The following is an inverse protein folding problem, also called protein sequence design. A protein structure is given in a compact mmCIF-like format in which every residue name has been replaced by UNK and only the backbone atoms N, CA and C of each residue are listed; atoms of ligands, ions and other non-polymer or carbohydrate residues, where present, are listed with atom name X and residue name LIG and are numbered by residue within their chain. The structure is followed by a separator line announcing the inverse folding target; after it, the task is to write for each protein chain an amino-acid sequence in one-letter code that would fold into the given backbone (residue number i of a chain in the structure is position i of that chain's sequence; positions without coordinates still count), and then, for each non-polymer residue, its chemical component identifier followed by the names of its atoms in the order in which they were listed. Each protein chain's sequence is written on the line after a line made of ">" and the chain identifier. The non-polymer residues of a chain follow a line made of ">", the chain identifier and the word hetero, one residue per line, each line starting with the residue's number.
data_IF_582345251781
#
_entry.id   IF_582345251781
#
_cell.length_a   1.000
_cell.length_b   1.000
_cell.length_c   1.000
_cell.angle_alpha   90.00
_cell.angle_beta   90.00
_cell.angle_gamma   90.00
#
_symmetry.space_group_name_H-M   'P 1'
#
loop_
_entity.id
_entity.type
_entity.pdbx_description
1 polymer ?
#
# COMPACT_ATOMS: atom_id res chain seq x y z
N UNK A 1 -12.21 -7.19 1.31
CA UNK A 1 -10.96 -7.78 0.66
C UNK A 1 -10.18 -8.93 0.75
N UNK A 2 -11.05 -9.87 0.42
CA UNK A 2 -10.18 -11.06 1.51
C UNK A 2 -8.72 -11.11 0.35
N UNK A 3 -9.34 -11.15 -1.28
CA UNK A 3 -7.56 -11.19 -2.25
C UNK A 3 -6.47 -10.58 -1.96
N UNK A 4 -6.78 -9.17 -1.05
CA UNK A 4 -5.65 -8.42 -1.04
C UNK A 4 -5.08 -8.61 0.62
N UNK A 5 -5.32 -9.20 1.34
CA UNK A 5 -4.93 -10.28 2.11
C UNK A 5 -4.03 -11.82 1.52
N UNK A 6 -4.72 -12.39 1.19
CA UNK A 6 -4.04 -13.72 0.42
C UNK A 6 -2.85 -12.93 -0.19
N UNK A 7 -3.12 -12.04 -1.14
CA UNK A 7 -2.01 -11.49 -2.06
C UNK A 7 -0.68 -11.30 -1.03
N UNK A 8 -0.90 -10.80 0.10
CA UNK A 8 -0.11 -9.75 1.28
C UNK A 8 0.61 -11.12 1.93
N UNK A 9 -0.36 -12.45 2.56
CA UNK A 9 0.30 -13.76 2.94
C UNK A 9 1.55 -14.47 2.53
N UNK A 10 1.21 -14.76 1.23
CA UNK A 10 1.72 -15.37 -0.01
C UNK A 10 2.75 -14.62 -0.42
N UNK A 11 2.86 -13.26 -0.50
CA UNK A 11 4.07 -12.45 -0.64
C UNK A 11 5.28 -12.82 0.21
N UNK A 12 4.46 -12.74 1.38
CA UNK A 12 5.73 -12.76 2.38
C UNK A 12 5.95 -14.17 2.89
N UNK A 13 5.17 -15.36 2.83
CA UNK A 13 5.56 -16.90 2.97
C UNK A 13 7.05 -16.87 1.92
N UNK A 14 7.07 -16.32 0.94
CA UNK A 14 8.59 -16.44 0.46
C UNK A 14 9.25 -14.93 0.48
N UNK A 15 8.97 -14.20 0.97
CA UNK A 15 9.82 -12.87 1.12
C UNK A 15 9.75 -12.31 2.59
N UNK A 16 11.44 -11.92 2.60
CA UNK A 16 11.38 -11.53 3.66
C UNK A 16 10.98 -9.96 4.51
N UNK A 17 10.06 -9.80 5.44
CA UNK A 17 10.09 -8.11 5.93
C UNK A 17 11.10 -7.33 6.58
N UNK A 18 12.37 -8.30 6.07
CA UNK A 18 13.53 -7.09 6.47
C UNK A 18 13.72 -6.96 5.26
N UNK A 19 13.88 -7.68 4.18
CA UNK A 19 14.07 -7.18 2.88
C UNK A 19 12.73 -6.38 2.18
N UNK A 20 11.75 -6.24 2.10
CA UNK A 20 10.83 -5.59 1.72
C UNK A 20 9.76 -4.95 2.99
N UNK A 21 9.69 -3.36 2.45
CA UNK A 21 8.63 -2.43 3.21
C UNK A 21 7.22 -3.23 3.78
N UNK A 22 6.66 -3.96 5.10
CA UNK A 22 5.27 -4.03 4.78
C UNK A 22 4.52 -2.91 4.48
N UNK A 23 4.37 -1.84 4.51
CA UNK A 23 3.66 -0.78 4.29
C UNK A 23 3.62 -0.63 2.85
N UNK A 24 4.68 -0.45 2.29
CA UNK A 24 4.26 -0.53 0.98
C UNK A 24 3.97 -1.87 -0.24
N UNK A 25 3.93 -3.05 0.12
CA UNK A 25 3.66 -4.30 0.21
C UNK A 25 2.15 -4.39 0.21
N UNK A 26 1.80 -3.87 1.14
CA UNK A 26 0.56 -3.77 1.77
C UNK A 26 -0.26 -3.02 1.08
N UNK A 27 -0.04 -1.58 1.03
CA UNK A 27 -0.45 -0.67 -0.44
C UNK A 27 -0.71 -1.06 -1.93
N UNK A 28 0.30 -1.84 -1.82
CA UNK A 28 0.50 -2.24 -3.13
C UNK A 28 -0.56 -3.75 -3.49
N UNK A 29 -0.68 -4.80 -2.56
CA UNK A 29 -1.46 -5.75 -2.68
C UNK A 29 -3.08 -5.29 -2.57
N UNK A 30 -3.48 -4.12 -1.88
CA UNK A 30 -4.66 -3.59 -1.99
C UNK A 30 -5.25 -2.90 -3.35
N UNK A 31 -4.09 -2.25 -3.60
CA UNK A 31 -4.19 -1.81 -5.11
C UNK A 31 -4.27 -2.60 -6.17
N UNK A 32 -3.60 -3.92 -5.97
CA UNK A 32 -3.62 -4.93 -7.06
C UNK A 32 -4.90 -5.74 -6.67
N UNK A 33 -5.46 -5.90 -5.73
CA UNK A 33 -6.50 -6.55 -5.50
C UNK A 33 -7.86 -6.17 -6.07
N UNK A 34 -7.61 -4.48 -5.83
CA UNK A 34 -8.63 -3.60 -6.25
C UNK A 34 -8.95 -3.95 -7.96
N UNK A 35 -8.02 -4.19 -8.88
CA UNK A 35 -7.98 -4.23 -9.69
C UNK A 35 -8.61 -5.47 -10.35
N UNK A 36 -8.01 -6.95 -9.64
CA UNK A 36 -8.46 -7.98 -9.71
C UNK A 36 -9.88 -8.31 -9.38
N UNK A 37 -10.30 -7.61 -8.77
CA UNK A 37 -12.23 -7.35 -8.02
C UNK A 37 -12.68 -6.67 -9.15
N UNK A 38 -12.52 -6.15 -10.40
CA UNK A 38 -13.02 -5.33 -11.26
C UNK A 38 -13.38 -4.08 -11.14
N UNK A 39 -12.66 -3.79 -9.43
CA UNK A 39 -13.14 -2.16 -8.93
C UNK A 39 -12.23 -1.57 -8.61
N UNK A 40 -11.41 -0.63 -9.20
CA UNK A 40 -10.09 -0.04 -9.72
C UNK A 40 -10.23 0.94 -8.35
N UNK A 41 -9.57 1.31 -7.69
CA UNK A 41 -9.59 2.14 -6.89
C UNK A 41 -7.63 2.72 -7.76
N UNK A 42 -8.27 4.09 -7.41
CA UNK A 42 -6.46 5.34 -7.62
C UNK A 42 -5.63 5.20 -6.91
N UNK A 43 -4.59 5.25 -6.94
CA UNK A 43 -3.36 4.88 -5.97
C UNK A 43 -3.50 5.58 -5.15
N UNK A 44 -3.53 7.35 -5.33
CA UNK A 44 -3.90 7.84 -4.55
C UNK A 44 -4.96 7.84 -3.05
N UNK A 45 -5.99 7.51 -3.88
CA UNK A 45 -6.83 7.10 -2.39
C UNK A 45 -6.41 5.97 -1.16
N UNK A 46 -5.80 4.80 -2.21
CA UNK A 46 -4.74 3.72 -1.34
C UNK A 46 -4.12 4.57 -0.61
N UNK A 47 -3.28 5.50 -0.60
CA UNK A 47 -2.28 6.21 0.01
C UNK A 47 -2.68 6.91 1.50
N UNK A 48 -3.77 7.89 0.51
CA UNK A 48 -4.82 8.68 1.66
C UNK A 48 -5.07 8.06 3.02
N UNK A 49 -5.84 6.42 2.35
CA UNK A 49 -6.19 5.39 3.77
C UNK A 49 -5.01 5.18 4.88
N UNK A 50 -3.68 4.66 3.33
CA UNK A 50 -2.91 4.33 5.02
C UNK A 50 -2.25 5.77 5.87
N UNK A 51 -1.89 6.70 4.68
CA UNK A 51 -1.82 8.07 6.10
C UNK A 51 -2.58 8.38 7.03
N UNK A 52 -4.04 7.85 6.37
CA UNK A 52 -5.02 8.38 7.88
C UNK A 52 -4.81 7.14 8.93
N UNK A 53 -4.50 6.12 8.44
CA UNK A 53 -4.31 4.95 9.59
C UNK A 53 -3.22 5.10 10.06
N UNK A 54 -2.26 5.45 9.83
CA UNK A 54 -0.61 5.47 10.61
C UNK A 54 -0.87 6.66 11.28
N UNK A 55 -2.04 7.84 11.67
CA UNK A 55 -2.29 9.37 12.26
C UNK A 55 -3.02 8.69 13.08
N UNK A 56 -3.79 7.34 13.25
CA UNK A 56 -5.09 6.89 13.90
C UNK A 56 -4.00 6.12 14.96
N UNK A 57 -3.08 5.33 14.34
CA UNK A 57 -2.19 4.33 15.15
C UNK A 57 -1.54 5.29 16.16
N UNK A 58 -0.70 6.29 15.93
CA UNK A 58 0.05 7.58 16.41
C UNK A 58 -0.85 8.52 17.41
N UNK A 59 -1.88 8.31 17.61
CA UNK A 59 -2.98 9.56 18.14
C UNK A 59 -2.97 10.52 17.88
N UNK A 60 -2.44 10.81 16.16
CA UNK A 60 -2.41 12.32 16.32
C UNK A 60 -3.63 12.48 15.20
N UNK A 61 -3.43 14.25 15.32
CA UNK A 61 -4.62 15.04 14.57
C UNK A 61 -4.60 14.45 13.10
N UNK A 62 -5.96 14.05 12.38
CA UNK A 62 -5.41 14.06 10.73
C UNK A 62 -4.94 15.98 10.03
N UNK A 63 -3.48 15.27 9.51
CA UNK A 63 -3.03 16.48 8.71
C UNK A 63 -3.43 15.56 7.05
N UNK A 64 -3.52 16.81 6.03
CA UNK A 64 -3.62 16.40 4.56
C UNK A 64 -2.30 15.83 4.59
N UNK A 65 -2.61 14.63 3.64
CA UNK A 65 -1.39 14.72 3.00
C UNK A 65 -0.64 15.70 2.00
N UNK A 66 0.88 15.88 1.82
CA UNK A 66 1.27 16.39 0.73
C UNK A 66 1.92 15.96 -0.33
N UNK A 67 1.43 16.98 -0.92
CA UNK A 67 1.86 16.15 -2.37
C UNK A 67 3.07 16.75 -3.14
N UNK A 68 4.02 16.51 -2.25
CA UNK A 68 5.41 16.46 -2.34
C UNK A 68 6.72 15.77 -3.68
N UNK A 69 7.75 15.72 -3.22
CA UNK A 69 8.59 14.94 -3.89
C UNK A 69 8.88 13.43 -2.95
N UNK A 70 8.25 13.33 -1.77
CA UNK A 70 7.99 11.82 -1.00
C UNK A 70 6.57 11.48 -1.04
N UNK A 71 5.59 12.14 -1.63
CA UNK A 71 4.64 11.34 -2.19
C UNK A 71 5.09 10.73 -3.35
N UNK A 72 6.07 11.79 -4.50
CA UNK A 72 5.95 10.95 -5.85
C UNK A 72 7.06 9.50 -5.61
N UNK A 73 7.80 9.74 -4.62
CA UNK A 73 8.85 8.63 -4.21
C UNK A 73 8.06 7.51 -3.83
N UNK A 74 7.08 7.54 -2.52
CA UNK A 74 6.22 6.57 -2.54
C UNK A 74 5.31 5.84 -3.02
N UNK A 75 4.60 6.55 -4.36
CA UNK A 75 3.97 6.27 -5.10
C UNK A 75 4.94 5.11 -6.17
N UNK A 76 6.09 5.77 -6.56
CA UNK A 76 6.94 5.20 -7.38
C UNK A 76 7.52 3.38 -6.57
N UNK A 77 7.72 3.49 -5.03
CA UNK A 77 7.63 2.72 -4.53
C UNK A 77 6.12 1.54 -4.37
N UNK A 78 4.99 1.76 -4.35
CA UNK A 78 4.40 1.05 -4.43
C UNK A 78 4.02 0.64 -5.83
N UNK A 79 4.26 1.21 -6.92
CA UNK A 79 4.20 0.46 -8.14
C UNK A 79 5.43 -0.21 -8.49
N UNK A 80 6.35 -0.04 -7.81
CA UNK A 80 7.49 -1.12 -7.54
C UNK A 80 7.24 -2.47 -6.92
N UNK A 81 6.48 -2.00 -5.70
CA UNK A 81 6.18 -3.21 -5.11
C UNK A 81 5.56 -4.15 -5.87
N UNK A 82 4.08 -3.80 -6.54
CA UNK A 82 3.43 -3.78 -7.43
C UNK A 82 3.85 -5.08 -7.70
N UNK A 83 4.42 -4.76 -8.51
CA UNK A 83 5.62 -5.54 -9.38
C UNK A 83 6.01 -7.11 -9.14
N UNK A 84 6.30 -6.73 -7.73
CA UNK A 84 7.28 -7.92 -7.49
C UNK A 84 6.07 -8.90 -7.12
N UNK A 85 4.32 -8.65 -6.68
CA UNK A 85 3.50 -9.19 -5.50
C UNK A 85 2.83 -9.85 -6.85
N UNK A 86 2.97 -9.11 -8.53
CA UNK A 86 2.90 -10.33 -9.47
C UNK A 86 3.34 -11.20 -9.67
#
# INVERSE_FOLDING_TARGET
>A
MATGQVLFQRFFYTKSFVKHSMEHVSMACVHLASKIEEAPRRIRDVINVFHRLRQLREKKKPVPLLLDQDYVNLKNQIIKAERRVL
#
